data_IF_952059438085
#
_entry.id   IF_952059438085
#
_cell.length_a   1.000
_cell.length_b   1.000
_cell.length_c   1.000
_cell.angle_alpha   90.00
_cell.angle_beta   90.00
_cell.angle_gamma   90.00
#
_symmetry.space_group_name_H-M   'P 1'
#
loop_
_entity.id
_entity.type
_entity.pdbx_description
1 polymer ?
#
# COMPACT_ATOMS: atom_id res chain seq x y z
N UNK A 1 -0.11 12.74 6.05
CA UNK A 1 0.07 14.28 6.17
C UNK A 1 -1.00 15.39 5.92
N UNK A 2 -2.48 14.92 5.56
CA UNK A 2 -3.52 15.59 5.09
C UNK A 2 -3.31 16.30 4.85
N UNK A 3 -2.42 17.14 3.81
CA UNK A 3 -2.46 18.56 2.95
C UNK A 3 -3.03 17.95 1.08
N UNK A 4 -2.57 17.25 1.56
CA UNK A 4 -2.92 16.15 -0.51
C UNK A 4 -2.53 17.36 -1.69
N UNK A 5 -3.08 17.74 -1.90
CA UNK A 5 -2.42 18.60 -3.62
C UNK A 5 -1.69 19.87 -2.91
N UNK A 6 -1.83 20.08 -1.47
CA UNK A 6 -1.29 21.44 -1.17
C UNK A 6 0.14 20.89 -0.40
N UNK A 7 0.10 19.98 -0.52
CA UNK A 7 1.81 19.05 -0.01
C UNK A 7 3.11 20.06 -0.83
N UNK A 8 3.83 20.90 -0.04
CA UNK A 8 5.15 21.51 -0.68
C UNK A 8 6.46 19.96 -0.86
N UNK A 9 6.56 19.86 -1.96
CA UNK A 9 7.83 18.86 -2.70
C UNK A 9 8.83 19.27 -1.81
N UNK A 10 9.47 18.57 -1.35
CA UNK A 10 10.97 18.60 -0.68
C UNK A 10 10.94 19.50 0.61
N UNK A 11 9.12 19.21 1.00
CA UNK A 11 9.40 20.04 2.56
C UNK A 11 10.33 18.81 3.96
N UNK A 12 11.03 19.40 4.60
CA UNK A 12 11.92 19.01 5.37
C UNK A 12 11.36 18.91 6.96
N UNK A 13 11.21 18.08 7.68
CA UNK A 13 10.63 17.49 8.93
C UNK A 13 11.56 17.26 10.00
N UNK A 14 12.15 18.73 10.63
CA UNK A 14 13.06 18.24 11.72
C UNK A 14 12.47 17.95 13.05
N UNK A 15 12.62 17.44 13.97
CA UNK A 15 12.25 17.26 15.39
C UNK A 15 13.43 17.53 16.31
N UNK A 16 13.36 18.42 16.73
CA UNK A 16 14.23 18.92 17.73
C UNK A 16 14.31 18.45 18.96
N UNK A 17 15.00 18.13 19.82
CA UNK A 17 15.28 18.18 20.95
C UNK A 17 14.74 18.92 21.83
N UNK A 18 13.88 18.65 23.03
CA UNK A 18 13.65 19.90 23.97
C UNK A 18 14.47 20.02 24.84
N UNK A 19 14.57 21.95 25.38
CA UNK A 19 15.66 21.63 26.76
C UNK A 19 14.43 21.33 27.91
N UNK A 20 15.05 20.29 28.70
CA UNK A 20 14.69 19.89 29.84
C UNK A 20 14.04 20.53 30.86
N UNK A 21 14.52 21.92 30.66
CA UNK A 21 13.84 22.92 31.46
C UNK A 21 12.80 23.80 31.13
N UNK A 22 12.52 23.03 29.75
CA UNK A 22 11.37 23.69 28.63
C UNK A 22 10.32 24.19 29.07
N UNK A 23 8.75 24.77 29.28
CA UNK A 23 7.49 24.31 29.10
C UNK A 23 7.36 23.19 28.33
N UNK A 24 7.51 23.18 26.89
CA UNK A 24 7.50 21.68 26.33
C UNK A 24 7.67 20.44 27.25
N UNK A 25 8.86 20.33 27.64
CA UNK A 25 9.57 18.91 28.86
C UNK A 25 8.79 19.42 29.71
N UNK A 26 8.14 19.93 30.45
CA UNK A 26 7.15 20.05 31.57
C UNK A 26 5.64 19.85 31.06
N UNK A 27 5.42 20.00 29.64
CA UNK A 27 4.10 19.41 28.97
C UNK A 27 4.13 17.50 28.53
N UNK A 28 5.25 17.53 28.72
CA UNK A 28 5.75 15.98 28.54
C UNK A 28 6.32 15.63 27.02
N UNK A 29 6.32 16.93 26.04
CA UNK A 29 7.37 16.72 25.02
C UNK A 29 8.28 16.61 25.12
N UNK A 30 9.10 15.74 24.27
CA UNK A 30 10.70 14.93 23.70
C UNK A 30 11.78 15.94 22.84
N UNK A 31 10.39 16.01 21.81
CA UNK A 31 11.07 17.24 20.38
C UNK A 31 9.69 18.09 19.92
N UNK A 32 9.89 18.71 20.01
CA UNK A 32 9.02 19.62 19.07
C UNK A 32 9.49 20.55 17.18
N UNK A 33 8.45 19.76 16.62
CA UNK A 33 8.60 19.42 15.04
C UNK A 33 8.74 21.30 14.82
N UNK A 34 9.55 21.23 13.43
CA UNK A 34 9.77 22.13 12.68
C UNK A 34 10.16 21.94 11.07
N UNK A 35 8.94 22.68 10.38
CA UNK A 35 9.05 22.31 8.72
C UNK A 35 9.65 22.97 7.90
N UNK A 36 10.24 22.90 6.69
CA UNK A 36 11.71 23.45 6.04
C UNK A 36 10.84 23.52 4.91
N UNK A 37 10.59 24.71 3.94
CA UNK A 37 10.27 24.83 2.63
C UNK A 37 10.90 25.57 2.11
N UNK A 38 11.08 25.40 0.51
CA UNK A 38 10.80 26.04 -0.51
C UNK A 38 10.27 27.46 -0.23
N UNK A 39 10.78 28.99 -0.05
CA UNK A 39 9.47 29.95 0.25
C UNK A 39 9.09 30.11 -1.26
N UNK A 40 7.76 31.08 -1.05
CA UNK A 40 7.04 31.01 -1.99
C UNK A 40 8.47 32.10 -3.29
N UNK A 41 7.70 31.96 -4.36
CA UNK A 41 8.73 32.82 -5.09
C UNK A 41 8.25 34.20 -5.20
N UNK A 42 9.45 35.35 -5.20
CA UNK A 42 8.79 36.40 -5.34
C UNK A 42 8.33 36.95 -6.90
N UNK A 43 7.15 37.44 -7.25
CA UNK A 43 6.84 37.83 -8.97
C UNK A 43 8.02 38.76 -9.24
N UNK A 44 8.89 39.61 -8.75
CA UNK A 44 10.38 40.05 -8.72
C UNK A 44 11.42 39.37 -9.45
N UNK A 45 11.45 38.08 -8.77
CA UNK A 45 12.69 37.06 -8.34
C UNK A 45 12.38 36.52 -9.87
N UNK A 46 14.18 36.09 -10.13
CA UNK A 46 14.02 35.06 -11.28
C UNK A 46 13.66 33.46 -11.07
N UNK A 47 13.06 33.10 -9.88
CA UNK A 47 13.07 31.89 -9.64
C UNK A 47 11.56 31.79 -9.88
N UNK A 48 11.01 32.92 -9.99
CA UNK A 48 9.38 33.05 -10.28
C UNK A 48 9.06 32.52 -11.38
N UNK A 49 9.77 32.98 -12.42
CA UNK A 49 10.07 32.41 -14.04
C UNK A 49 10.88 31.53 -14.44
N UNK A 50 11.68 31.45 -13.74
CA UNK A 50 12.84 30.08 -14.18
C UNK A 50 12.61 28.86 -13.30
N UNK A 51 12.21 28.90 -12.48
CA UNK A 51 11.87 27.58 -11.86
C UNK A 51 11.33 26.53 -11.91
N UNK A 52 11.28 25.48 -13.00
CA UNK A 52 9.76 24.17 -13.52
C UNK A 52 9.67 23.80 -12.39
N UNK A 53 10.08 23.60 -10.71
CA UNK A 53 9.93 23.03 -9.79
C UNK A 53 9.19 23.52 -9.30
N UNK A 54 9.00 24.79 -8.73
CA UNK A 54 8.79 25.31 -7.65
C UNK A 54 8.38 27.17 -7.97
N UNK A 55 9.00 27.65 -9.28
CA UNK A 55 8.02 29.17 -10.05
C UNK A 55 6.83 28.83 -9.77
N UNK A 56 6.13 29.68 -9.18
CA UNK A 56 4.64 29.87 -9.31
C UNK A 56 4.24 30.40 -10.79
N UNK A 57 4.86 31.10 -11.70
CA UNK A 57 4.66 30.88 -13.03
C UNK A 57 4.48 29.45 -14.15
N UNK A 58 4.96 28.15 -13.61
CA UNK A 58 5.12 27.05 -14.22
C UNK A 58 4.16 25.80 -13.23
N UNK A 59 3.93 26.12 -11.76
CA UNK A 59 3.42 25.46 -10.85
C UNK A 59 2.25 25.92 -10.50
N UNK A 60 1.63 27.36 -10.58
CA UNK A 60 0.51 27.97 -9.98
C UNK A 60 0.92 28.33 -8.73
N UNK A 61 0.09 28.91 -7.84
CA UNK A 61 0.03 29.85 -6.34
C UNK A 61 0.73 28.36 -5.28
N UNK A 62 1.47 29.40 -4.30
CA UNK A 62 2.07 27.91 -3.63
C UNK A 62 1.37 28.60 -2.33
N UNK A 63 1.68 27.65 -1.15
CA UNK A 63 1.60 28.16 0.37
C UNK A 63 2.65 29.01 0.65
N UNK A 64 2.59 30.43 1.54
CA UNK A 64 3.79 31.02 1.98
C UNK A 64 4.01 30.07 3.68
N UNK A 65 5.26 30.46 3.80
CA UNK A 65 5.53 30.17 5.32
C UNK A 65 4.83 30.35 6.04
N UNK A 66 4.08 31.07 6.50
CA UNK A 66 3.19 31.56 7.36
C UNK A 66 1.36 30.72 7.49
N UNK A 67 1.36 30.67 6.11
CA UNK A 67 0.17 29.86 5.57
C UNK A 67 0.46 27.98 5.94
N UNK A 68 1.48 27.93 5.34
CA UNK A 68 2.07 26.56 5.61
C UNK A 68 2.23 26.12 7.28
N UNK A 69 2.50 27.20 8.29
CA UNK A 69 2.47 27.19 9.40
C UNK A 69 0.75 27.04 10.10
N UNK A 70 -0.19 28.23 9.29
CA UNK A 70 -1.71 27.57 9.51
C UNK A 70 -2.06 26.11 9.34
N UNK A 71 -1.76 25.62 7.95
CA UNK A 71 -2.32 24.19 7.98
C UNK A 71 -1.66 23.37 8.24
N UNK A 72 -0.41 23.68 8.67
CA UNK A 72 -0.03 22.06 9.44
C UNK A 72 0.21 22.19 11.06
N UNK A 73 -0.09 23.37 11.47
CA UNK A 73 0.28 24.02 13.13
C UNK A 73 1.59 23.86 13.35
N UNK A 74 2.54 23.41 12.74
CA UNK A 74 4.20 23.08 12.48
C UNK A 74 4.89 24.69 12.64
N UNK A 75 5.56 25.43 13.38
CA UNK A 75 6.52 26.11 12.44
C UNK A 75 7.12 25.62 11.49
N UNK A 76 7.29 26.58 10.41
CA UNK A 76 7.42 26.65 8.75
C UNK A 76 8.54 27.54 9.18
N UNK A 77 9.92 27.57 8.36
CA UNK A 77 11.08 27.94 7.82
C UNK A 77 11.36 27.63 6.94
N UNK A 78 12.07 28.99 5.69
CA UNK A 78 12.76 28.74 4.55
C UNK A 78 13.92 27.64 5.05
N UNK A 79 13.65 26.83 3.91
CA UNK A 79 14.66 25.67 3.86
C UNK A 79 16.15 25.84 3.48
N UNK A 80 16.05 27.66 3.14
CA UNK A 80 17.69 27.65 3.17
C UNK A 80 18.32 28.00 4.71
N UNK A 81 17.36 27.50 5.65
CA UNK A 81 17.53 27.47 6.93
C UNK A 81 18.05 26.50 7.31
N UNK A 82 18.12 25.20 6.63
CA UNK A 82 17.91 24.21 7.33
C UNK A 82 19.43 23.34 7.66
N UNK A 83 20.20 23.82 7.04
CA UNK A 83 21.83 23.03 7.37
C UNK A 83 22.57 24.20 8.67
N UNK A 84 21.79 25.23 9.06
CA UNK A 84 22.30 26.21 10.51
C UNK A 84 21.21 25.55 11.34
N UNK A 85 20.01 25.29 11.25
CA UNK A 85 18.88 24.24 12.06
C UNK A 85 19.60 22.95 12.37
N UNK A 86 19.78 22.24 11.43
CA UNK A 86 20.66 20.93 11.36
C UNK A 86 21.89 20.62 12.21
N UNK A 87 22.40 21.45 12.20
CA UNK A 87 23.96 22.11 12.59
C UNK A 87 23.74 22.03 14.13
N UNK A 88 23.00 22.78 14.96
CA UNK A 88 22.45 23.47 16.38
C UNK A 88 23.00 22.30 17.25
N UNK A 89 23.68 22.65 18.25
CA UNK A 89 24.25 22.15 19.81
C UNK A 89 24.61 20.60 19.02
N UNK A 90 25.20 20.17 17.50
CA UNK A 90 25.26 18.91 17.36
C UNK A 90 27.28 18.67 17.44
N UNK A 91 27.38 17.68 17.99
CA UNK A 91 28.63 17.33 18.38
C UNK A 91 28.69 16.01 19.05
N UNK A 92 29.96 15.31 19.13
CA UNK A 92 30.63 14.47 20.00
C UNK A 92 30.84 13.79 21.42
N UNK A 93 30.70 15.58 21.97
CA UNK A 93 30.46 15.09 23.39
C UNK A 93 29.21 14.98 24.49
N UNK A 94 29.59 14.85 25.09
CA UNK A 94 28.34 14.40 26.27
C UNK A 94 27.23 15.97 26.54
N UNK A 95 26.03 14.91 26.14
CA UNK A 95 25.10 16.30 26.15
C UNK A 95 24.84 17.23 24.87
N UNK A 96 25.79 16.58 23.64
CA UNK A 96 25.58 17.22 22.48
C UNK A 96 24.45 16.45 21.48
N UNK A 97 23.48 17.15 20.77
CA UNK A 97 22.85 16.90 20.12
C UNK A 97 22.97 15.84 18.67
N UNK A 98 22.74 14.48 18.65
CA UNK A 98 23.00 13.47 17.75
C UNK A 98 22.01 13.63 16.65
N UNK A 99 22.78 14.02 15.39
CA UNK A 99 20.77 14.54 14.39
C UNK A 99 21.38 12.70 13.68
N UNK A 100 19.78 12.76 13.10
CA UNK A 100 19.34 11.54 12.33
C UNK A 100 18.62 11.76 11.09
N UNK A 101 18.84 11.03 10.77
CA UNK A 101 18.05 11.08 8.94
C UNK A 101 17.48 9.91 7.95
N UNK A 102 16.64 9.73 7.62
CA UNK A 102 15.92 8.90 6.82
C UNK A 102 16.78 8.97 6.08
N UNK A 103 17.54 7.90 5.27
CA UNK A 103 18.93 7.95 4.42
C UNK A 103 18.19 8.11 3.06
N UNK A 104 16.89 7.19 2.55
CA UNK A 104 16.52 6.76 1.49
C UNK A 104 15.15 7.90 1.27
N UNK A 105 15.22 8.57 1.96
CA UNK A 105 13.96 9.76 1.55
C UNK A 105 14.42 10.83 0.58
N UNK A 106 15.83 11.16 0.72
CA UNK A 106 16.48 12.20 0.40
C UNK A 106 18.09 12.25 -0.10
N UNK A 107 18.76 11.90 -0.92
CA UNK A 107 20.41 11.68 -1.13
C UNK A 107 21.01 13.11 -0.79
N UNK A 108 20.64 14.63 -0.86
CA UNK A 108 21.43 15.89 -0.46
C UNK A 108 20.95 15.75 0.70
N UNK A 109 19.78 15.58 1.49
CA UNK A 109 19.68 15.81 2.97
C UNK A 109 20.59 14.65 3.72
N UNK A 110 20.67 13.43 3.08
CA UNK A 110 21.33 12.61 3.34
C UNK A 110 22.49 13.42 3.71
N UNK A 111 23.43 13.70 2.61
CA UNK A 111 24.99 14.00 2.42
C UNK A 111 24.70 15.47 3.65
N UNK A 112 24.10 16.27 3.08
CA UNK A 112 24.59 17.41 4.56
C UNK A 112 24.62 16.94 5.84
N UNK A 113 23.40 15.95 6.25
CA UNK A 113 23.81 15.55 7.57
C UNK A 113 24.86 14.58 7.65
N UNK A 114 25.95 13.94 6.66
CA UNK A 114 27.28 13.63 7.06
C UNK A 114 28.04 14.56 7.00
N UNK A 115 27.84 15.74 6.36
CA UNK A 115 28.98 16.75 6.08
C UNK A 115 28.60 17.55 7.71
N UNK A 116 27.56 17.72 7.95
CA UNK A 116 27.75 18.17 9.82
C UNK A 116 28.23 17.09 10.85
N UNK A 117 27.68 15.74 10.52
CA UNK A 117 28.37 15.24 11.54
C UNK A 117 29.87 14.88 11.27
N UNK A 118 30.81 15.40 10.41
CA UNK A 118 32.42 14.51 9.99
C UNK A 118 32.43 15.92 10.73
N UNK A 119 32.15 17.96 9.88
CA UNK A 119 32.21 18.30 10.98
C UNK A 119 32.39 18.98 12.26
N UNK A 120 31.61 18.18 13.00
CA UNK A 120 31.50 17.87 14.57
C UNK A 120 32.13 16.84 15.05
N UNK A 121 32.83 15.78 14.19
CA UNK A 121 33.62 14.91 15.06
C UNK A 121 33.58 13.52 14.81
N UNK A 122 31.74 13.70 14.42
CA UNK A 122 31.28 11.86 15.10
C UNK A 122 31.17 11.47 13.62
N UNK A 123 31.63 11.43 12.67
CA UNK A 123 32.31 10.75 11.55
C UNK A 123 31.88 9.26 11.90
N UNK A 124 31.07 8.48 12.11
CA UNK A 124 31.43 7.01 12.44
C UNK A 124 30.42 6.31 11.28
N UNK A 125 30.43 6.12 9.93
CA UNK A 125 29.48 5.54 9.44
C UNK A 125 28.68 4.11 9.34
N UNK A 126 29.39 3.64 10.47
CA UNK A 126 28.76 2.33 11.31
C UNK A 126 27.92 2.82 12.08
N UNK A 127 27.83 3.23 13.02
CA UNK A 127 27.17 3.62 13.88
C UNK A 127 26.23 4.85 13.86
N UNK A 128 26.52 5.42 12.51
CA UNK A 128 25.43 6.50 12.06
C UNK A 128 24.08 6.12 11.57
N UNK A 129 25.07 4.85 10.18
CA UNK A 129 23.67 4.19 9.61
C UNK A 129 23.10 3.46 10.69
N UNK A 130 23.82 2.39 11.38
CA UNK A 130 22.58 2.22 12.67
C UNK A 130 21.74 3.02 13.73
N UNK A 131 21.93 4.27 14.12
CA UNK A 131 21.28 5.36 14.26
C UNK A 131 20.35 5.86 13.27
N UNK A 132 20.81 6.04 12.31
CA UNK A 132 19.67 6.48 11.04
C UNK A 132 18.34 5.31 10.83
N UNK A 133 18.68 4.05 10.41
CA UNK A 133 17.91 2.94 10.43
C UNK A 133 17.02 2.45 11.92
N UNK A 134 17.08 2.97 13.32
CA UNK A 134 16.12 3.10 14.11
C UNK A 134 15.42 4.10 14.03
N UNK A 135 15.96 5.50 13.34
CA UNK A 135 14.96 6.42 13.05
C UNK A 135 13.81 6.10 12.05
N UNK A 136 14.31 5.24 11.23
CA UNK A 136 13.09 4.48 9.56
C UNK A 136 12.25 3.65 10.61
N UNK A 137 12.90 2.73 11.16
CA UNK A 137 12.56 1.75 12.05
C UNK A 137 11.17 2.12 12.36
N UNK A 138 11.62 3.23 13.95
CA UNK A 138 10.58 4.12 14.81
C UNK A 138 9.57 4.78 13.84
N UNK A 139 9.72 4.90 12.80
CA UNK A 139 8.51 6.11 12.12
C UNK A 139 7.84 4.79 11.21
N UNK A 140 8.17 3.83 10.24
CA UNK A 140 7.85 3.34 10.00
C UNK A 140 6.36 2.29 11.68
N UNK A 141 7.33 2.42 12.02
CA UNK A 141 6.51 1.28 13.54
C UNK A 141 5.28 2.45 14.25
N UNK A 142 5.53 3.69 14.37
CA UNK A 142 4.65 4.80 14.38
C UNK A 142 3.04 4.90 13.66
N UNK A 143 3.65 4.27 12.23
CA UNK A 143 2.10 3.87 11.33
C UNK A 143 1.79 2.99 11.09
N UNK A 144 1.81 2.03 12.11
CA UNK A 144 1.14 0.72 12.16
C UNK A 144 -0.38 0.99 12.76
N UNK A 145 -0.16 1.35 14.18
CA UNK A 145 -1.24 1.98 14.68
C UNK A 145 -2.42 3.17 13.88
N UNK A 146 -3.28 3.30 12.84
CA UNK A 146 -3.94 4.54 12.00
C UNK A 146 -4.89 5.05 13.44
N UNK A 147 -4.77 6.26 13.70
CA UNK A 147 -5.49 7.21 13.98
C UNK A 147 -7.15 7.36 13.72
N UNK A 148 -8.25 7.88 14.47
CA UNK A 148 -9.34 8.20 13.89
C UNK A 148 -9.31 8.80 11.87
N UNK A 149 -8.58 9.88 12.00
CA UNK A 149 -8.49 10.25 10.66
C UNK A 149 -7.80 9.86 9.72
N UNK A 150 -6.66 8.52 9.89
CA UNK A 150 -6.45 7.67 9.45
C UNK A 150 -7.28 6.44 8.29
N UNK A 151 -7.89 6.44 9.73
CA UNK A 151 -9.39 5.17 9.22
C UNK A 151 -9.87 5.74 8.48
N UNK A 152 -10.54 7.27 8.49
CA UNK A 152 -11.29 7.89 7.52
C UNK A 152 -10.92 7.58 6.24
N UNK A 153 -9.35 8.41 6.55
CA UNK A 153 -8.81 8.12 4.83
C UNK A 153 -8.78 7.05 3.80
N UNK A 154 -8.21 6.34 4.69
CA UNK A 154 -8.82 4.58 4.22
C UNK A 154 -9.74 4.29 4.00
N UNK A 155 -10.88 4.37 4.41
CA UNK A 155 -12.19 4.46 3.89
C UNK A 155 -12.79 4.75 2.94
N UNK A 156 -11.80 6.44 2.60
CA UNK A 156 -12.55 6.72 1.49
C UNK A 156 -11.17 6.56 0.11
N UNK A 157 -10.37 5.84 0.37
CA UNK A 157 -9.72 4.78 -0.86
C UNK A 157 -10.26 3.89 -1.19
N UNK A 158 -10.95 2.89 0.11
CA UNK A 158 -11.62 1.71 -0.45
C UNK A 158 -13.28 2.18 -1.47
N UNK A 159 -13.49 3.41 -1.10
CA UNK A 159 -14.60 4.09 -1.80
C UNK A 159 -14.60 4.03 -3.16
N UNK A 160 -13.54 4.78 -3.40
CA UNK A 160 -13.22 5.41 -4.86
C UNK A 160 -12.32 4.75 -5.43
N UNK A 161 -11.71 3.34 -4.92
CA UNK A 161 -11.43 1.69 -5.62
C UNK A 161 -12.84 1.06 -5.99
N UNK A 162 -13.71 1.46 -4.90
CA UNK A 162 -14.69 0.52 -5.74
C UNK A 162 -15.47 0.96 -6.88
N UNK A 163 -15.21 2.81 -7.35
CA UNK A 163 -15.74 3.31 -8.02
C UNK A 163 -14.86 3.03 -9.28
N UNK A 164 -13.41 2.70 -8.85
CA UNK A 164 -12.67 2.29 -10.56
C UNK A 164 -13.27 0.90 -10.98
N UNK A 165 -13.22 0.02 -9.88
CA UNK A 165 -13.78 -1.32 -10.52
C UNK A 165 -14.90 -0.92 -11.22
N UNK A 166 -16.09 -0.45 -10.88
CA UNK A 166 -17.65 -0.58 -11.12
C UNK A 166 -17.18 0.17 -12.90
N UNK A 167 -16.30 1.03 -13.24
CA UNK A 167 -15.51 1.49 -14.13
C UNK A 167 -15.53 0.77 -15.14
N UNK A 168 -14.13 -0.21 -14.78
CA UNK A 168 -13.90 -1.52 -15.11
C UNK A 168 -15.15 -1.95 -15.74
N UNK A 169 -15.63 -2.45 -14.94
CA UNK A 169 -16.93 -3.60 -15.80
C UNK A 169 -17.56 -3.12 -16.44
N UNK A 170 -18.03 -1.29 -16.09
CA UNK A 170 -18.72 -0.83 -17.72
C UNK A 170 -17.88 -1.05 -18.57
N UNK A 171 -16.84 -0.97 -18.41
CA UNK A 171 -15.82 -0.81 -19.72
C UNK A 171 -15.77 -2.27 -20.49
N UNK A 172 -15.88 -3.55 -19.54
CA UNK A 172 -15.51 -4.74 -19.90
C UNK A 172 -15.97 -5.62 -21.18
N UNK A 173 -17.71 -5.28 -20.77
CA UNK A 173 -17.97 -5.61 -22.49
C UNK A 173 -17.36 -5.57 -23.76
N UNK A 174 -17.17 -3.92 -23.85
CA UNK A 174 -16.91 -3.37 -25.35
C UNK A 174 -15.46 -4.16 -25.66
N UNK A 175 -14.39 -4.38 -24.48
CA UNK A 175 -13.09 -4.69 -24.20
C UNK A 175 -13.10 -5.62 -24.72
N UNK A 176 -13.58 -6.65 -24.88
CA UNK A 176 -13.50 -8.13 -24.81
C UNK A 176 -12.84 -8.36 -26.31
N UNK A 177 -12.01 -9.36 -27.00
CA UNK A 177 -11.65 -9.85 -28.16
C UNK A 177 -10.40 -8.90 -28.52
N UNK A 178 -10.67 -7.73 -28.14
CA UNK A 178 -9.62 -6.66 -28.69
C UNK A 178 -8.28 -6.34 -28.19
N UNK A 179 -7.30 -6.40 -29.02
CA UNK A 179 -5.70 -6.29 -28.64
C UNK A 179 -5.48 -4.97 -27.50
N UNK A 180 -4.59 -5.50 -26.48
CA UNK A 180 -4.59 -4.72 -25.56
C UNK A 180 -5.61 -4.52 -24.45
N UNK A 181 -6.63 -5.25 -24.59
CA UNK A 181 -7.92 -5.04 -23.83
C UNK A 181 -7.24 -4.80 -22.13
N UNK A 182 -6.30 -5.32 -21.61
CA UNK A 182 -6.07 -5.33 -20.15
C UNK A 182 -5.64 -3.92 -20.04
N UNK A 183 -4.71 -3.26 -21.07
CA UNK A 183 -4.61 -1.79 -20.54
C UNK A 183 -5.69 -1.10 -21.12
N UNK A 184 -7.34 -1.76 -21.91
CA UNK A 184 -8.19 -0.57 -21.88
C UNK A 184 -8.74 -0.69 -20.63
N UNK A 185 -8.60 -1.48 -19.72
CA UNK A 185 -9.30 -1.65 -18.71
C UNK A 185 -8.92 -0.93 -17.64
N UNK A 186 -7.19 -1.30 -17.32
CA UNK A 186 -6.16 -0.51 -17.32
C UNK A 186 -6.68 1.12 -16.96
N UNK A 187 -6.98 1.66 -17.96
CA UNK A 187 -7.15 3.27 -18.51
C UNK A 187 -8.73 3.78 -17.92
N UNK A 188 -9.14 2.97 -17.62
CA UNK A 188 -10.79 2.78 -17.12
C UNK A 188 -10.78 2.61 -15.63
N UNK A 189 -9.75 2.25 -15.26
CA UNK A 189 -9.61 2.19 -13.57
C UNK A 189 -9.07 3.58 -13.24
N UNK A 190 -7.78 3.96 -14.06
CA UNK A 190 -6.66 4.92 -14.12
C UNK A 190 -7.82 6.43 -13.99
N UNK A 191 -8.94 6.65 -14.76
CA UNK A 191 -9.28 7.87 -15.06
C UNK A 191 -9.93 8.20 -13.91
N UNK A 192 -10.62 7.45 -12.61
CA UNK A 192 -11.49 7.38 -11.81
C UNK A 192 -10.27 7.63 -10.46
N UNK A 193 -9.48 6.78 -10.61
CA UNK A 193 -8.32 7.36 -9.35
C UNK A 193 -7.62 9.03 -9.81
N UNK A 194 -7.67 9.25 -11.12
CA UNK A 194 -6.96 10.68 -11.20
C UNK A 194 -8.41 11.50 -10.80
N UNK A 195 -9.73 11.41 -10.55
CA UNK A 195 -10.83 12.05 -10.70
C UNK A 195 -11.15 11.90 -9.58
N UNK A 196 -11.45 10.75 -8.54
CA UNK A 196 -12.18 10.71 -7.02
C UNK A 196 -10.24 10.88 -6.00
N UNK A 197 -9.22 10.94 -6.42
CA UNK A 197 -7.82 10.46 -5.73
C UNK A 197 -6.55 11.14 -6.29
N UNK A 198 -5.61 11.08 -5.61
CA UNK A 198 -4.41 12.42 -6.26
C UNK A 198 -4.01 11.13 -7.53
N UNK A 199 -3.75 9.44 -7.64
CA UNK A 199 -3.61 8.32 -8.81
C UNK A 199 -3.53 7.34 -7.91
N UNK A 200 -3.19 6.39 -8.73
CA UNK A 200 -3.19 5.03 -8.97
C UNK A 200 -2.56 5.10 -7.33
N UNK A 201 -2.30 4.05 -5.81
CA UNK A 201 -1.70 3.83 -5.43
C UNK A 201 -0.31 2.89 -5.78
N UNK A 202 -0.59 2.41 -6.30
CA UNK A 202 0.21 1.04 -7.20
C UNK A 202 0.76 0.93 -8.65
N UNK A 203 1.14 0.14 -9.28
CA UNK A 203 0.71 -0.04 -10.98
C UNK A 203 -0.34 -1.42 -10.82
N UNK A 204 -1.63 -0.54 -11.24
CA UNK A 204 -2.58 -1.70 -11.58
C UNK A 204 -2.22 -2.62 -12.55
N UNK A 205 -3.11 -4.18 -11.85
CA UNK A 205 -2.86 -5.08 -12.23
C UNK A 205 -4.00 -5.36 -12.90
N UNK A 206 -3.76 -5.58 -14.17
CA UNK A 206 -5.23 -6.31 -14.89
C UNK A 206 -5.01 -7.70 -15.76
N UNK A 207 -4.63 -8.80 -15.36
CA UNK A 207 -4.19 -10.19 -15.84
C UNK A 207 -5.31 -11.02 -16.13
N UNK A 208 -5.81 -11.32 -17.76
CA UNK A 208 -6.72 -12.17 -18.35
C UNK A 208 -5.67 -13.49 -18.33
N UNK A 209 -6.65 -14.86 -18.64
CA UNK A 209 -6.17 -15.86 -18.66
C UNK A 209 -5.05 -16.22 -17.95
N UNK A 210 -3.76 -16.73 -19.33
CA UNK A 210 -2.70 -17.03 -18.39
C UNK A 210 -1.62 -15.97 -18.33
N UNK A 211 -2.33 -14.92 -17.94
CA UNK A 211 -1.81 -13.90 -16.95
C UNK A 211 -1.68 -13.79 -15.96
N UNK A 212 -2.84 -14.05 -15.48
CA UNK A 212 -3.21 -14.32 -14.26
C UNK A 212 -2.52 -15.03 -13.00
N UNK A 213 -1.75 -16.12 -13.13
CA UNK A 213 -0.89 -17.02 -12.56
C UNK A 213 0.44 -15.93 -12.18
N UNK A 214 0.16 -14.76 -13.05
CA UNK A 214 1.50 -13.85 -12.80
C UNK A 214 0.91 -12.75 -11.55
N UNK A 215 1.85 -12.97 -10.59
CA UNK A 215 1.25 -12.37 -9.26
C UNK A 215 1.28 -10.87 -9.55
N UNK A 216 2.49 -10.08 -10.19
CA UNK A 216 2.69 -8.95 -10.38
C UNK A 216 2.80 -8.73 -11.99
N UNK A 217 1.45 -9.24 -12.70
CA UNK A 217 1.16 -8.78 -14.25
C UNK A 217 0.88 -6.88 -14.64
N UNK A 218 2.05 -6.11 -14.39
CA UNK A 218 2.04 -4.69 -14.64
C UNK A 218 2.15 -4.41 -15.79
N UNK A 219 2.45 -5.10 -16.45
CA UNK A 219 2.51 -4.97 -18.41
C UNK A 219 1.17 -4.38 -18.84
N UNK A 220 0.09 -5.14 -18.84
CA UNK A 220 -1.56 -5.23 -19.19
C UNK A 220 -1.58 -5.25 -20.58
N UNK A 221 -0.85 -6.17 -21.32
CA UNK A 221 -0.87 -6.08 -22.69
C UNK A 221 -1.43 -7.30 -23.33
N UNK A 222 -2.28 -7.79 -22.82
CA UNK A 222 -2.62 -8.78 -23.33
C UNK A 222 -4.37 -8.63 -23.97
N UNK A 223 -4.91 -9.81 -24.43
CA UNK A 223 -6.24 -9.55 -24.98
C UNK A 223 -7.10 -10.66 -23.97
N UNK A 224 -8.25 -9.82 -23.32
CA UNK A 224 -9.60 -10.35 -22.67
C UNK A 224 -10.16 -11.10 -23.15
N UNK A 225 -10.02 -12.55 -23.43
CA UNK A 225 -11.02 -13.15 -24.21
C UNK A 225 -12.23 -13.90 -23.21
N UNK A 226 -13.06 -13.60 -23.83
CA UNK A 226 -14.72 -14.17 -23.75
C UNK A 226 -14.46 -15.52 -23.12
N UNK A 227 -14.85 -16.31 -21.88
CA UNK A 227 -14.48 -17.11 -20.90
C UNK A 227 -13.55 -17.51 -20.08
N UNK A 228 -12.63 -16.41 -20.19
CA UNK A 228 -11.51 -16.48 -18.90
C UNK A 228 -11.88 -16.16 -17.56
N UNK A 229 -10.94 -16.29 -17.09
CA UNK A 229 -10.85 -15.33 -15.64
C UNK A 229 -9.79 -14.17 -16.14
N UNK A 230 -10.35 -13.16 -15.66
CA UNK A 230 -9.90 -11.53 -15.16
C UNK A 230 -9.74 -11.08 -13.85
N UNK A 231 -8.39 -11.54 -13.62
CA UNK A 231 -7.48 -10.99 -12.33
C UNK A 231 -7.33 -9.11 -12.11
N UNK A 232 -8.12 -8.49 -11.56
CA UNK A 232 -8.02 -6.96 -11.29
C UNK A 232 -7.66 -7.33 -9.94
N UNK A 233 -6.19 -6.27 -9.49
CA UNK A 233 -5.59 -5.62 -8.57
C UNK A 233 -5.35 -4.65 -8.60
N UNK A 234 -5.99 -3.52 -7.46
CA UNK A 234 -5.72 -1.91 -7.98
C UNK A 234 -5.96 -0.94 -6.30
N UNK A 235 -5.61 -0.02 -6.38
CA UNK A 235 -5.99 1.12 -4.85
C UNK A 235 -5.97 2.33 -5.76
N UNK A 236 -7.08 3.13 -5.27
CA UNK A 236 -6.82 4.43 -5.34
C UNK A 236 -6.03 4.84 -4.09
N UNK A 237 -4.93 6.09 -4.86
CA UNK A 237 -4.85 6.77 -3.64
C UNK A 237 -5.62 7.61 -3.40
N UNK A 238 -6.10 8.39 -2.49
CA UNK A 238 -6.96 9.22 -2.18
C UNK A 238 -5.73 10.83 -2.13
N UNK A 239 -6.31 11.75 -2.42
CA UNK A 239 -5.40 12.99 -1.86
C UNK A 239 -4.69 12.87 -0.49
N UNK A 240 -4.69 12.34 0.30
CA UNK A 240 -4.28 12.66 1.73
C UNK A 240 -2.89 11.64 1.59
N UNK A 241 -2.72 10.63 0.38
CA UNK A 241 -2.01 9.98 -0.08
C UNK A 241 -2.44 8.39 1.07
N UNK A 242 -3.54 8.39 1.60
CA UNK A 242 -3.25 6.71 1.98
C UNK A 242 -3.85 6.32 1.09
N UNK A 243 -3.65 4.68 0.24
CA UNK A 243 -4.35 3.92 -0.85
C UNK A 243 -4.53 2.56 0.08
N UNK A 244 -6.04 2.46 -1.02
CA UNK A 244 -7.03 1.47 -0.72
C UNK A 244 -5.76 -0.05 -1.44
N UNK A 245 -6.11 -1.66 -1.36
CA UNK A 245 -5.41 -2.32 -1.63
C UNK A 245 -6.48 -3.60 -2.05
N UNK A 246 -7.00 -3.96 -3.48
CA UNK A 246 -8.34 -4.31 -3.50
C UNK A 246 -8.10 -5.17 -4.94
N UNK A 247 -7.99 -6.70 -4.45
CA UNK A 247 -8.63 -7.77 -5.74
C UNK A 247 -9.74 -8.54 -5.67
N UNK A 248 -9.62 -8.47 -6.91
CA UNK A 248 -10.90 -9.16 -7.16
C UNK A 248 -10.55 -9.91 -8.44
N UNK A 249 -11.60 -11.26 -8.61
CA UNK A 249 -11.16 -12.36 -9.90
C UNK A 249 -12.84 -12.41 -10.46
N UNK A 250 -13.07 -12.38 -11.88
CA UNK A 250 -13.93 -12.03 -12.87
C UNK A 250 -13.65 -13.06 -13.94
N UNK A 251 -15.31 -13.55 -14.39
CA UNK A 251 -15.70 -14.33 -15.52
C UNK A 251 -15.74 -13.42 -16.08
N UNK A 252 -15.07 -13.39 -17.58
CA UNK A 252 -14.80 -12.01 -18.41
C UNK A 252 -16.36 -12.13 -19.10
N UNK A 253 -17.29 -13.08 -19.21
CA UNK A 253 -18.31 -13.33 -20.09
C UNK A 253 -19.57 -13.31 -18.72
N UNK A 254 -19.24 -12.64 -17.64
CA UNK A 254 -20.29 -12.30 -16.79
C UNK A 254 -20.83 -13.95 -15.48
N UNK A 255 -20.41 -14.84 -16.03
CA UNK A 255 -20.98 -16.09 -15.41
C UNK A 255 -19.75 -17.08 -15.12
N UNK A 256 -19.44 -17.34 -13.80
CA UNK A 256 -18.64 -18.62 -13.45
C UNK A 256 -18.96 -19.85 -13.80
N UNK A 257 -18.15 -20.59 -14.69
CA UNK A 257 -18.38 -22.03 -14.98
C UNK A 257 -18.23 -22.93 -13.50
N UNK A 258 -18.88 -23.98 -13.66
CA UNK A 258 -18.79 -25.07 -12.42
C UNK A 258 -17.15 -24.97 -11.82
N UNK A 259 -16.66 -24.98 -12.68
CA UNK A 259 -14.68 -25.28 -12.89
C UNK A 259 -14.20 -24.26 -12.12
N UNK A 260 -14.36 -23.09 -12.34
CA UNK A 260 -14.31 -21.74 -11.90
C UNK A 260 -15.09 -21.47 -10.53
N UNK A 261 -16.22 -21.41 -10.63
CA UNK A 261 -16.67 -21.61 -9.17
C UNK A 261 -16.07 -22.46 -7.98
N UNK A 262 -15.35 -23.58 -8.19
CA UNK A 262 -15.12 -24.74 -7.34
C UNK A 262 -13.36 -24.27 -6.91
N UNK A 263 -12.83 -23.33 -8.02
CA UNK A 263 -11.52 -22.71 -7.28
C UNK A 263 -11.79 -21.72 -6.80
N UNK A 264 -12.55 -20.70 -7.37
CA UNK A 264 -13.16 -18.97 -6.51
C UNK A 264 -13.64 -19.40 -5.38
N UNK A 265 -14.41 -20.16 -4.79
CA UNK A 265 -14.63 -20.72 -3.71
C UNK A 265 -13.50 -20.83 -2.62
N UNK A 266 -12.81 -21.66 -3.09
CA UNK A 266 -11.16 -22.44 -2.73
C UNK A 266 -11.17 -21.13 -2.31
N UNK A 267 -10.64 -20.31 -2.74
CA UNK A 267 -9.84 -19.24 -2.28
C UNK A 267 -10.54 -17.85 -1.37
N UNK A 268 -12.04 -17.94 -1.43
CA UNK A 268 -12.80 -17.45 -0.52
C UNK A 268 -13.29 -18.04 0.58
N UNK A 269 -13.04 -19.63 0.61
CA UNK A 269 -12.82 -20.11 2.24
C UNK A 269 -11.65 -19.75 2.92
N UNK A 270 -10.13 -19.48 1.84
CA UNK A 270 -9.48 -19.12 2.59
C UNK A 270 -9.34 -18.18 2.80
N UNK A 271 -9.86 -17.12 2.14
CA UNK A 271 -10.11 -15.59 2.81
C UNK A 271 -10.38 -15.22 4.52
N UNK A 272 -11.52 -15.77 4.19
CA UNK A 272 -12.58 -16.05 5.34
C UNK A 272 -11.65 -16.57 6.92
N UNK A 273 -11.32 -17.95 6.53
CA UNK A 273 -10.27 -18.76 7.25
C UNK A 273 -8.99 -17.59 7.80
N UNK A 274 -8.35 -16.92 7.18
CA UNK A 274 -7.63 -15.74 7.31
C UNK A 274 -8.12 -14.62 8.09
N UNK A 275 -9.26 -14.44 8.13
CA UNK A 275 -9.99 -13.40 8.52
C UNK A 275 -10.45 -13.54 9.98
N UNK A 276 -11.36 -15.50 9.91
CA UNK A 276 -11.14 -15.27 11.67
C UNK A 276 -10.60 -15.81 12.39
N UNK A 277 -9.06 -15.83 12.05
CA UNK A 277 -7.87 -15.96 12.67
C UNK A 277 -7.20 -14.40 13.01
N UNK A 278 -7.84 -13.59 11.97
CA UNK A 278 -7.31 -12.53 13.03
C UNK A 278 -8.10 -11.79 13.86
N UNK A 279 -7.51 -12.06 15.25
CA UNK A 279 -8.67 -11.74 16.41
C UNK A 279 -7.56 -10.68 16.76
N UNK A 280 -7.87 -9.90 17.72
CA UNK A 280 -6.63 -9.21 18.64
C UNK A 280 -5.90 -10.12 19.66
N UNK A 281 -4.58 -9.56 19.28
CA UNK A 281 -3.47 -10.56 20.16
C UNK A 281 -3.14 -12.04 18.88
N UNK A 282 -3.56 -12.09 18.01
CA UNK A 282 -3.54 -12.81 16.69
C UNK A 282 -1.96 -12.50 15.93
N UNK A 283 -1.29 -12.96 15.18
CA UNK A 283 0.03 -12.37 14.43
C UNK A 283 -0.31 -12.67 13.20
N UNK A 284 -0.03 -12.17 12.17
CA UNK A 284 0.06 -12.50 10.41
C UNK A 284 0.10 -13.81 10.07
N UNK A 285 1.39 -14.11 10.91
CA UNK A 285 1.85 -15.79 11.03
C UNK A 285 0.59 -16.75 11.34
N UNK A 286 -0.49 -16.53 12.08
CA UNK A 286 -1.79 -17.23 12.37
C UNK A 286 -2.55 -16.69 11.34
N UNK A 287 -2.98 -15.81 10.42
CA UNK A 287 -3.39 -15.48 9.72
C UNK A 287 -3.09 -16.51 8.45
N UNK A 288 -1.85 -16.14 7.80
CA UNK A 288 -1.04 -17.10 6.84
C UNK A 288 -1.15 -18.38 6.86
N UNK A 289 -1.08 -18.86 8.22
CA UNK A 289 -1.36 -20.44 8.57
C UNK A 289 -2.88 -20.85 8.50
N UNK A 290 -4.11 -19.65 8.24
CA UNK A 290 -5.04 -20.40 8.99
C UNK A 290 -5.39 -20.13 6.81
N UNK A 291 -4.75 -19.73 6.27
CA UNK A 291 -5.22 -19.30 4.69
C UNK A 291 -4.10 -20.73 3.71
N UNK A 292 -3.37 -20.69 4.55
CA UNK A 292 -2.08 -22.15 3.63
C UNK A 292 -3.27 -22.99 3.87
N UNK A 293 -3.73 -23.62 5.09
CA UNK A 293 -4.51 -24.83 5.78
C UNK A 293 -5.74 -24.97 4.60
N UNK A 294 -6.29 -24.09 4.34
CA UNK A 294 -7.21 -24.33 3.12
C UNK A 294 -6.81 -24.48 1.97
N UNK A 295 -5.92 -23.61 1.43
CA UNK A 295 -5.22 -23.99 0.47
C UNK A 295 -4.82 -25.31 0.09
N UNK A 296 -4.28 -26.01 1.13
CA UNK A 296 -3.40 -27.34 0.93
C UNK A 296 -4.27 -28.13 1.28
N UNK A 297 -5.58 -28.50 1.75
CA UNK A 297 -6.45 -29.49 1.74
C UNK A 297 -7.50 -28.87 0.54
N UNK A 298 -7.78 -27.61 0.04
CA UNK A 298 -8.41 -28.23 -1.07
C UNK A 298 -7.15 -28.84 -2.50
N UNK A 299 -5.96 -28.33 -2.24
CA UNK A 299 -5.56 -28.88 -3.18
C UNK A 299 -4.79 -30.55 -3.39
N UNK A 300 -4.98 -31.06 -1.83
CA UNK A 300 -5.02 -32.32 -1.51
C UNK A 300 -6.26 -32.53 -2.16
N UNK A 301 -7.58 -32.68 -1.57
CA UNK A 301 -9.11 -32.92 -2.48
C UNK A 301 -9.23 -33.03 -3.54
N UNK A 302 -8.53 -32.11 -4.61
CA UNK A 302 -8.54 -32.11 -5.85
C UNK A 302 -7.27 -33.16 -6.72
N UNK A 303 -6.34 -33.94 -5.52
CA UNK A 303 -5.69 -34.48 -5.71
C UNK A 303 -4.13 -34.03 -7.09
N UNK A 304 -4.06 -32.88 -6.46
CA UNK A 304 -2.89 -32.31 -7.12
C UNK A 304 -1.59 -31.87 -5.98
N UNK A 305 -1.77 -32.06 -4.71
CA UNK A 305 -0.58 -31.96 -3.72
C UNK A 305 -0.47 -33.44 -3.88
N UNK A 306 1.21 -33.26 -3.73
CA UNK A 306 2.03 -34.85 -4.07
C UNK A 306 1.96 -35.52 -2.39
N UNK A 307 1.94 -34.97 -1.18
CA UNK A 307 2.00 -35.09 -0.07
C UNK A 307 0.60 -35.22 0.72
N UNK A 308 0.74 -35.55 1.93
CA UNK A 308 -0.62 -35.12 2.78
C UNK A 308 -0.26 -33.72 3.18
N UNK A 309 -1.85 -33.13 3.36
CA UNK A 309 -1.52 -31.58 4.34
C UNK A 309 -0.69 -31.48 5.37
N UNK A 310 -0.60 -32.04 6.33
CA UNK A 310 0.04 -31.43 7.62
C UNK A 310 1.76 -31.96 7.37
N UNK A 311 2.54 -32.47 6.43
CA UNK A 311 3.65 -32.72 5.68
C UNK A 311 3.49 -31.73 5.33
N UNK A 312 2.89 -31.48 3.94
CA UNK A 312 2.82 -29.96 3.39
C UNK A 312 2.91 -28.61 3.93
N UNK A 313 2.56 -28.50 5.00
CA UNK A 313 2.23 -27.57 6.36
C UNK A 313 3.22 -27.42 7.12
N UNK A 314 4.21 -28.35 7.06
CA UNK A 314 5.49 -28.66 7.91
C UNK A 314 6.66 -27.48 7.59
N UNK A 315 7.22 -26.98 7.84
CA UNK A 315 8.59 -25.99 7.70
C UNK A 315 9.74 -26.73 6.61
N UNK A 316 9.55 -28.07 6.47
CA UNK A 316 10.48 -28.63 5.85
C UNK A 316 9.37 -29.13 4.44
N UNK A 317 8.31 -29.01 4.52
CA UNK A 317 7.05 -29.80 3.28
C UNK A 317 6.90 -28.55 2.43
N UNK A 318 6.39 -27.25 2.95
CA UNK A 318 6.04 -26.53 2.00
C UNK A 318 5.25 -26.52 0.66
N UNK A 319 5.33 -27.92 0.24
CA UNK A 319 4.96 -28.24 -1.32
C UNK A 319 3.44 -27.58 -1.67
N UNK A 320 2.26 -27.04 -0.69
CA UNK A 320 1.37 -26.20 -0.81
C UNK A 320 1.64 -24.92 -1.59
N UNK A 321 2.88 -24.18 -1.58
CA UNK A 321 3.63 -22.77 -1.63
C UNK A 321 3.88 -22.81 -3.20
N UNK A 322 3.54 -23.88 -3.88
CA UNK A 322 4.18 -23.60 -5.55
C UNK A 322 2.85 -23.26 -6.49
N UNK A 323 1.95 -23.04 -5.49
CA UNK A 323 0.34 -22.36 -6.18
C UNK A 323 -0.04 -21.51 -5.20
N UNK A 324 0.80 -20.82 -3.99
CA UNK A 324 0.73 -19.81 -3.19
C UNK A 324 1.41 -19.36 -2.21
N UNK A 325 2.87 -18.58 -3.51
CA UNK A 325 4.02 -18.45 -3.20
C UNK A 325 4.98 -17.53 -2.01
N UNK A 326 3.61 -16.44 -2.08
CA UNK A 326 3.64 -14.93 -1.89
C UNK A 326 3.10 -14.77 -0.09
N UNK A 327 3.25 -14.37 0.89
CA UNK A 327 2.38 -13.79 1.98
C UNK A 327 1.11 -13.19 1.71
N UNK A 328 0.05 -13.73 2.60
CA UNK A 328 -1.31 -13.38 2.28
C UNK A 328 -1.70 -12.30 2.96
N UNK A 329 -1.09 -11.73 3.62
CA UNK A 329 -1.75 -10.30 4.56
C UNK A 329 -0.54 -9.30 4.47
N UNK A 330 -0.12 -7.89 4.48
CA UNK A 330 0.52 -6.77 4.94
C UNK A 330 0.21 -5.63 5.44
N UNK A 331 0.47 -4.85 6.39
CA UNK A 331 0.01 -3.76 6.64
C UNK A 331 -0.05 -2.30 5.35
N UNK A 332 -1.02 -1.72 5.42
CA UNK A 332 -1.67 -0.83 4.41
C UNK A 332 -1.98 0.68 4.87
N UNK A 333 -1.37 1.33 4.02
CA UNK A 333 -1.78 3.02 4.66
C UNK A 333 -1.40 3.65 3.99
N UNK A 334 -0.19 5.07 4.17
CA UNK A 334 0.50 5.79 3.15
C UNK A 334 1.16 5.10 2.06
N UNK A 335 1.39 3.86 2.07
CA UNK A 335 2.20 3.03 1.71
C UNK A 335 1.07 1.83 1.15
N UNK A 336 0.92 0.82 -0.30
CA UNK A 336 0.78 -0.22 0.11
C UNK A 336 0.90 -1.40 0.30
N UNK A 337 2.73 -1.27 0.45
CA UNK A 337 2.87 -2.17 1.47
C UNK A 337 3.93 -1.30 2.80
N UNK A 338 2.87 -0.64 3.25
CA UNK A 338 3.10 -0.01 4.64
C UNK A 338 4.03 -0.28 5.59
N UNK A 339 4.62 0.32 6.38
CA UNK A 339 5.73 -0.34 7.46
C UNK A 339 6.97 -1.06 7.55
N UNK A 340 7.17 -1.42 6.01
CA UNK A 340 8.11 -2.30 5.59
C UNK A 340 9.50 -2.46 6.26
N UNK A 341 9.86 -1.14 6.87
CA UNK A 341 11.19 -1.05 7.57
C UNK A 341 10.88 -1.49 8.87
N UNK A 342 9.89 -1.77 9.04
CA UNK A 342 9.30 -1.81 10.79
C UNK A 342 9.97 -3.43 10.96
N UNK A 343 10.64 -3.44 12.83
CA UNK A 343 11.28 -4.51 12.80
C UNK A 343 10.50 -5.86 13.02
N UNK A 344 10.87 -6.71 12.91
CA UNK A 344 9.96 -8.23 12.74
C UNK A 344 9.51 -8.29 13.68
N UNK A 345 9.72 -8.09 14.78
CA UNK A 345 9.27 -8.54 15.99
C UNK A 345 7.99 -7.54 16.30
N UNK A 346 7.87 -6.18 15.65
CA UNK A 346 6.96 -5.51 15.67
C UNK A 346 5.84 -5.17 14.40
N UNK A 347 6.60 -6.16 13.45
CA UNK A 347 5.68 -6.34 12.33
C UNK A 347 5.17 -7.58 12.29
N UNK A 348 6.05 -8.54 11.96
CA UNK A 348 5.33 -10.29 11.47
C UNK A 348 4.97 -10.78 12.81
N UNK A 349 6.31 -10.81 13.65
CA UNK A 349 5.72 -11.45 14.71
C UNK A 349 5.30 -10.57 15.93
N UNK A 350 4.52 -9.60 15.64
CA UNK A 350 4.02 -9.02 16.72
C UNK A 350 2.50 -9.31 16.32
N UNK A 351 1.70 -9.06 18.20
CA UNK A 351 0.37 -9.12 17.72
C UNK A 351 -0.53 -7.99 17.13
N UNK A 352 -1.53 -8.38 16.75
CA UNK A 352 -2.76 -7.56 15.59
C UNK A 352 -2.98 -6.75 16.91
N UNK A 353 -2.98 -5.77 16.73
CA UNK A 353 -3.89 -4.33 17.72
C UNK A 353 -4.87 -3.41 17.17
N UNK A 354 -5.93 -2.74 17.95
CA UNK A 354 -6.87 -2.27 17.66
C UNK A 354 -6.15 -0.53 16.81
N UNK A 355 -6.82 -0.41 15.43
CA UNK A 355 -5.54 0.68 14.83
C UNK A 355 -4.82 0.28 13.51
N UNK A 356 -4.30 -1.04 13.51
CA UNK A 356 -4.17 -1.76 12.49
C UNK A 356 -4.67 -1.75 10.75
N UNK A 357 -4.29 -1.82 9.89
CA UNK A 357 -5.04 -1.89 8.91
C UNK A 357 -4.41 -2.66 8.39
N UNK A 358 -4.57 -3.93 7.34
CA UNK A 358 -4.00 -4.83 7.01
C UNK A 358 -4.86 -5.57 5.80
N UNK A 359 -4.18 -6.19 4.59
CA UNK A 359 -5.27 -6.78 3.60
C UNK A 359 -4.54 -8.28 4.11
N UNK A 360 -6.02 -9.29 3.18
CA UNK A 360 -6.01 -10.37 3.59
C UNK A 360 -6.02 -11.12 1.95
N UNK A 361 -5.02 -11.77 1.87
CA UNK A 361 -5.05 -11.50 0.13
C UNK A 361 -4.88 -13.03 -0.27
N UNK A 362 -5.43 -14.12 -0.22
CA UNK A 362 -4.85 -15.42 -0.55
C UNK A 362 -5.41 -15.72 -1.85
N UNK A 363 -4.48 -16.58 -2.66
CA UNK A 363 -4.76 -16.95 -4.60
C UNK A 363 -4.50 -18.46 -4.44
N UNK A 364 -4.97 -18.47 -5.84
CA UNK A 364 -4.02 -20.18 -6.52
C UNK A 364 -3.86 -19.80 -7.79
N UNK A 365 -2.65 -20.04 -8.10
CA UNK A 365 -1.44 -19.56 -9.09
C UNK A 365 -1.55 -20.53 -10.17
N UNK A 366 -1.89 -21.15 -11.02
CA UNK A 366 -1.38 -22.36 -11.80
C UNK A 366 -1.18 -22.06 -13.37
N UNK A 367 0.02 -21.80 -13.11
CA UNK A 367 1.02 -21.44 -14.01
C UNK A 367 0.36 -22.27 -15.47
N UNK A 368 0.49 -21.48 -16.76
CA UNK A 368 0.52 -22.28 -18.04
C UNK A 368 1.19 -23.54 -18.03
N UNK A 369 2.84 -23.41 -17.89
CA UNK A 369 3.51 -23.77 -18.06
C UNK A 369 3.71 -25.28 -17.20
N UNK A 370 3.26 -25.00 -15.90
CA UNK A 370 3.46 -26.45 -14.69
C UNK A 370 2.72 -27.68 -15.51
N UNK A 371 3.54 -28.49 -15.60
CA UNK A 371 3.23 -29.73 -15.75
C UNK A 371 3.15 -30.99 -14.61
N UNK A 372 2.87 -30.38 -13.43
CA UNK A 372 2.49 -31.40 -12.56
C UNK A 372 1.16 -30.92 -12.04
N UNK A 373 0.55 -30.15 -12.79
CA UNK A 373 -1.05 -30.37 -12.31
C UNK A 373 -2.01 -30.66 -13.62
N UNK A 374 -2.79 -31.03 -13.93
CA UNK A 374 -4.05 -31.30 -14.91
C UNK A 374 -4.17 -30.36 -15.66
N UNK A 375 -4.26 -30.20 -17.23
CA UNK A 375 -4.47 -29.33 -17.88
C UNK A 375 -5.49 -27.99 -18.22
N UNK A 376 -6.58 -28.89 -17.60
CA UNK A 376 -7.42 -28.06 -17.37
C UNK A 376 -7.41 -26.59 -16.24
N UNK A 377 -6.40 -27.09 -14.75
CA UNK A 377 -6.15 -25.87 -14.23
C UNK A 377 -5.12 -25.23 -14.63
N UNK A 378 -4.63 -25.28 -16.02
CA UNK A 378 -3.35 -24.30 -16.39
C UNK A 378 -4.07 -22.79 -16.87
N UNK A 379 -2.92 -22.26 -16.50
CA UNK A 379 -3.33 -20.80 -17.06
C UNK A 379 -4.44 -19.99 -16.32
N UNK A 380 -4.74 -20.33 -14.96
CA UNK A 380 -5.74 -20.11 -13.86
C UNK A 380 -5.28 -19.24 -13.03
N UNK A 381 -5.34 -18.03 -12.38
CA UNK A 381 -4.96 -17.15 -11.40
C UNK A 381 -6.17 -16.64 -10.65
N UNK A 382 -5.96 -16.53 -9.33
CA UNK A 382 -7.43 -16.32 -8.63
C UNK A 382 -6.81 -15.68 -7.71
N UNK A 383 -7.40 -14.71 -7.28
CA UNK A 383 -7.01 -13.82 -5.94
C UNK A 383 -8.02 -13.10 -5.45
N UNK A 384 -8.84 -13.47 -4.42
CA UNK A 384 -9.39 -12.30 -3.81
C UNK A 384 -9.04 -11.64 -2.25
N UNK A 385 -8.96 -10.25 -2.46
CA UNK A 385 -8.16 -9.74 -1.48
C UNK A 385 -9.26 -8.52 -0.86
N UNK A 386 -8.93 -8.11 0.58
CA UNK A 386 -9.48 -7.49 1.33
C UNK A 386 -9.17 -6.57 2.46
N UNK A 387 -9.18 -4.94 2.47
CA UNK A 387 -8.80 -4.28 3.41
C UNK A 387 -9.41 -4.46 4.72
N UNK A 388 -8.92 -5.11 5.64
CA UNK A 388 -8.86 -4.95 7.12
C UNK A 388 -8.46 -4.38 8.11
N UNK A 389 -9.63 -3.57 9.02
CA UNK A 389 -9.27 -2.84 10.19
C UNK A 389 -9.62 -3.69 11.32
N UNK A 390 -8.40 -3.79 12.30
CA UNK A 390 -8.30 -4.43 13.39
C UNK A 390 -9.29 -3.19 14.51
N UNK A 391 -10.64 -3.67 15.15
CA UNK A 391 -10.95 -3.06 15.96
C UNK A 391 -11.28 -3.29 17.61
N UNK A 392 -11.42 -2.88 18.51
CA UNK A 392 -11.38 -3.54 20.04
C UNK A 392 -11.92 -4.84 19.87
N UNK A 393 -13.43 -4.85 19.20
CA UNK A 393 -14.13 -5.92 19.08
C UNK A 393 -14.22 -6.81 17.88
N UNK A 394 -12.74 -6.69 16.95
CA UNK A 394 -12.44 -7.52 15.91
C UNK A 394 -12.04 -6.96 15.02
N UNK A 395 -11.32 -7.96 13.92
CA UNK A 395 -11.42 -7.58 12.29
C UNK A 395 -12.84 -7.15 11.83
N UNK A 396 -12.50 -6.00 11.08
CA UNK A 396 -13.91 -5.49 10.18
C UNK A 396 -13.14 -5.48 8.80
N UNK A 397 -14.20 -5.43 7.86
CA UNK A 397 -14.11 -5.97 6.72
C UNK A 397 -14.21 -4.24 6.21
N UNK A 398 -13.10 -2.89 5.92
CA UNK A 398 -12.86 -1.70 5.37
C UNK A 398 -13.66 -1.37 3.78
N UNK A 399 -13.46 -2.95 3.01
CA UNK A 399 -14.43 -3.11 2.25
C UNK A 399 -15.08 -3.83 1.91
N UNK A 400 -16.27 -4.30 2.37
CA UNK A 400 -17.38 -4.72 2.67
C UNK A 400 -17.90 -4.16 1.42
N UNK A 401 -18.10 -3.28 1.14
CA UNK A 401 -19.29 -2.63 0.07
C UNK A 401 -18.35 -2.94 -1.16
N UNK A 402 -17.36 -4.04 -1.44
CA UNK A 402 -17.04 -4.20 -2.83
C UNK A 402 -17.69 -5.52 -3.28
N UNK A 403 -18.22 -6.23 -3.70
CA UNK A 403 -18.70 -7.79 -3.61
C UNK A 403 -17.95 -8.46 -4.05
N UNK A 404 -17.74 -10.04 -3.28
CA UNK A 404 -17.03 -10.65 -3.44
C UNK A 404 -17.52 -12.40 -3.59
N UNK A 405 -18.55 -12.55 -3.01
CA UNK A 405 -19.46 -13.63 -3.47
C UNK A 405 -19.73 -13.86 -4.55
N UNK A 406 -19.68 -14.84 -5.26
CA UNK A 406 -19.83 -15.59 -6.47
C UNK A 406 -20.89 -14.93 -7.32
N UNK A 407 -22.24 -15.13 -6.64
CA UNK A 407 -23.60 -14.82 -7.15
C UNK A 407 -23.60 -13.06 -7.00
N UNK A 408 -22.97 -12.16 -5.96
CA UNK A 408 -22.88 -11.16 -5.86
C UNK A 408 -21.68 -10.18 -6.78
N UNK A 409 -20.22 -10.85 -7.70
CA UNK A 409 -19.86 -10.65 -8.44
C UNK A 409 -20.47 -11.10 -9.76
N UNK A 410 -21.46 -11.63 -9.96
CA UNK A 410 -22.39 -11.81 -11.33
C UNK A 410 -23.23 -11.18 -11.45
N UNK A 411 -24.16 -10.56 -10.38
CA UNK A 411 -25.17 -9.33 -10.38
C UNK A 411 -24.43 -8.26 -10.80
N UNK A 412 -22.98 -7.60 -9.80
CA UNK A 412 -22.42 -6.39 -9.96
C UNK A 412 -22.08 -6.27 -11.48
N UNK A 413 -21.22 -7.48 -11.92
CA UNK A 413 -21.53 -7.54 -13.63
C UNK A 413 -22.32 -7.06 -14.24
N UNK A 414 -23.24 -7.89 -13.98
CA UNK A 414 -24.12 -7.69 -14.99
C UNK A 414 -25.04 -6.02 -14.63
N UNK A 415 -25.08 -5.45 -13.45
CA UNK A 415 -25.57 -4.42 -13.37
C UNK A 415 -24.75 -3.38 -14.42
N UNK A 416 -23.82 -3.59 -14.06
CA UNK A 416 -22.11 -2.24 -14.51
C UNK A 416 -22.88 -2.44 -16.09
N UNK A 417 -22.76 -3.82 -16.59
CA UNK A 417 -22.13 -4.23 -17.59
C UNK A 417 -23.62 -3.42 -18.68
N UNK A 418 -25.01 -3.52 -17.66
CA UNK A 418 -26.13 -2.61 -18.22
C UNK A 418 -26.15 -1.52 -18.03
N UNK A 419 -25.18 -0.94 -17.36
CA UNK A 419 -25.15 0.98 -17.04
C UNK A 419 -24.22 1.38 -18.26
N UNK A 420 -23.24 0.77 -18.73
CA UNK A 420 -22.25 0.35 -19.75
C UNK A 420 -22.90 0.73 -21.10
N UNK A 421 -23.72 0.31 -21.15
CA UNK A 421 -24.64 0.31 -22.53
C UNK A 421 -25.76 0.93 -23.15
N UNK A 422 -25.73 1.80 -21.98
CA UNK A 422 -26.53 3.13 -22.34
C UNK A 422 -26.07 4.67 -22.31
N UNK A 423 -24.39 4.42 -22.04
CA UNK A 423 -23.55 5.43 -21.97
C UNK A 423 -22.94 5.50 -23.84
#
# INVERSE_FOLDING_TARGET
TGLGEDFEAGAVLVLNPVDPDSPEAKAGKTHVPELFVAPRANHYTQDFFMNAHYGEYWVGPRAGLQEMTAMTGIETNDIAQLADALSKDVGAEAGAVRVRVIREADPQITEMVEDIREANGFADPDGNTHADDKLHEFAAEARMCKDEYEIREMRKAVAATKHGFDNILRKLPSSLDKPRSERMLEGAFNAISREEGNEVGYDTIIASGAHAPILHWMRNTGTVESGDLLLIDAGVEVNSLYTADITRTFPTNGKFTDFQKKLYQAVLDSQQAGFEAAKPGATYSDIHHACMRVIAERLHDWGILPVDVEESLSPEGQQHRRWLACGVAHHLGLDVHDCAQARYESYQGAAIRPGMIFTIEPGLYFREDDLLIPPEYRGIGIRVEDDVLMTEDGPEWISAGIPKQIDEVEEWMASMAAEGAKA
#
